data_IF_888383455974
#
_entry.id   IF_888383455974
#
_cell.length_a   1.000
_cell.length_b   1.000
_cell.length_c   1.000
_cell.angle_alpha   90.00
_cell.angle_beta   90.00
_cell.angle_gamma   90.00
#
_symmetry.space_group_name_H-M   'P 1'
#
loop_
_entity.id
_entity.type
_entity.pdbx_description
1 polymer ?
#
# COMPACT_ATOMS: atom_id res chain seq x y z
N UNK A 1 -40.69 -19.67 -32.47
CA UNK A 1 -39.10 -19.18 -32.12
C UNK A 1 -38.82 -18.53 -31.25
N UNK A 2 -38.23 -19.50 -30.15
CA UNK A 2 -38.04 -19.11 -28.95
C UNK A 2 -36.05 -18.78 -29.04
N UNK A 3 -35.92 -17.69 -28.86
CA UNK A 3 -35.09 -17.28 -28.73
C UNK A 3 -34.37 -17.16 -27.74
N UNK A 4 -33.05 -18.39 -27.27
CA UNK A 4 -32.55 -18.59 -26.28
C UNK A 4 -31.22 -17.72 -26.03
N UNK A 5 -31.29 -16.72 -24.56
CA UNK A 5 -30.71 -16.13 -23.97
C UNK A 5 -29.77 -16.87 -23.53
N UNK A 6 -28.33 -17.05 -24.14
CA UNK A 6 -27.36 -17.69 -23.67
C UNK A 6 -26.54 -16.71 -22.51
N UNK A 7 -26.64 -16.88 -21.18
CA UNK A 7 -26.38 -16.12 -20.46
C UNK A 7 -24.87 -17.13 -20.02
N UNK A 8 -23.85 -15.87 -20.62
CA UNK A 8 -22.64 -16.23 -20.03
C UNK A 8 -22.47 -16.27 -18.51
N UNK A 9 -22.48 -17.14 -17.70
CA UNK A 9 -21.61 -17.61 -16.61
C UNK A 9 -20.16 -17.04 -16.94
N UNK A 10 -19.78 -16.39 -16.31
CA UNK A 10 -18.71 -16.11 -16.06
C UNK A 10 -18.13 -16.97 -14.99
N UNK A 11 -17.74 -17.71 -15.17
CA UNK A 11 -16.54 -18.69 -14.06
C UNK A 11 -16.04 -17.50 -13.08
N UNK A 12 -16.41 -17.58 -12.39
CA UNK A 12 -15.77 -17.05 -11.30
C UNK A 12 -14.40 -18.02 -10.89
N UNK A 13 -13.15 -17.94 -11.23
CA UNK A 13 -11.95 -18.34 -10.96
C UNK A 13 -11.96 -18.47 -9.68
N UNK A 14 -11.36 -19.14 -8.59
CA UNK A 14 -11.61 -19.78 -7.56
C UNK A 14 -10.06 -19.33 -7.20
N UNK A 15 -9.45 -19.13 -5.73
CA UNK A 15 -7.59 -19.12 -5.20
C UNK A 15 -7.30 -20.21 -5.62
N UNK A 16 -6.10 -20.10 -6.31
CA UNK A 16 -5.00 -20.31 -7.19
C UNK A 16 -5.09 -21.58 -6.61
N UNK A 17 -4.41 -22.11 -4.38
CA UNK A 17 -4.33 -22.79 -4.04
C UNK A 17 -5.33 -22.78 -2.61
N UNK A 18 -5.61 -23.99 -1.70
CA UNK A 18 -6.16 -23.35 -0.79
C UNK A 18 -5.13 -23.96 0.43
N UNK A 19 -4.79 -23.05 1.87
CA UNK A 19 -3.90 -23.77 2.88
C UNK A 19 -5.10 -24.04 4.20
N UNK A 20 -4.72 -25.25 4.85
CA UNK A 20 -5.62 -25.34 5.61
C UNK A 20 -5.46 -24.84 6.91
N UNK A 21 -6.19 -24.46 7.14
CA UNK A 21 -5.81 -23.74 8.98
C UNK A 21 -6.89 -24.50 9.92
N UNK A 22 -6.83 -23.90 11.25
CA UNK A 22 -7.18 -23.92 12.54
C UNK A 22 -8.44 -24.10 12.43
N UNK A 23 -8.99 -23.03 12.65
CA UNK A 23 -10.31 -22.25 12.68
C UNK A 23 -11.00 -21.96 11.41
N UNK A 24 -10.25 -21.89 9.99
CA UNK A 24 -10.63 -21.21 8.44
C UNK A 24 -9.42 -21.51 7.91
N UNK A 25 -9.99 -22.14 6.30
CA UNK A 25 -8.69 -21.51 5.82
C UNK A 25 -8.21 -20.41 5.20
N UNK A 26 -7.06 -20.57 4.53
CA UNK A 26 -6.41 -19.56 3.77
C UNK A 26 -6.97 -19.76 1.86
N UNK A 27 -7.21 -19.16 1.58
CA UNK A 27 -7.42 -19.00 -0.05
C UNK A 27 -6.01 -18.01 -0.44
N UNK A 28 -5.24 -18.72 -1.27
CA UNK A 28 -4.37 -17.89 -1.81
C UNK A 28 -4.06 -17.72 -3.67
N UNK A 29 -3.83 -16.67 -4.19
CA UNK A 29 -4.22 -16.42 -5.29
C UNK A 29 -2.45 -16.31 -5.72
N UNK A 30 -1.72 -17.39 -5.41
CA UNK A 30 -0.57 -18.21 -5.57
C UNK A 30 -0.41 -19.41 -5.27
N UNK A 31 0.72 -20.34 -6.13
CA UNK A 31 1.01 -21.72 -5.67
C UNK A 31 1.41 -21.50 -3.97
N UNK A 32 0.90 -22.60 -3.47
CA UNK A 32 1.60 -22.44 -2.29
C UNK A 32 3.45 -22.93 -2.22
N UNK A 33 3.44 -23.42 -3.01
CA UNK A 33 5.58 -23.70 -3.52
C UNK A 33 5.81 -22.08 -3.75
N UNK A 34 5.49 -21.27 -4.12
CA UNK A 34 5.61 -19.90 -4.23
C UNK A 34 5.67 -19.06 -3.21
N UNK A 35 5.51 -19.62 -1.83
CA UNK A 35 5.18 -18.68 -0.70
C UNK A 35 6.42 -19.52 0.15
N UNK A 36 6.99 -18.25 1.05
CA UNK A 36 8.12 -18.85 1.55
C UNK A 36 7.38 -19.97 2.89
N UNK A 37 8.45 -20.42 3.48
CA UNK A 37 7.73 -21.07 4.59
C UNK A 37 7.31 -19.98 6.12
N UNK A 38 8.03 -19.49 6.10
CA UNK A 38 7.75 -18.52 7.40
C UNK A 38 5.92 -17.61 6.98
N UNK A 39 6.40 -17.13 5.83
CA UNK A 39 4.95 -16.52 5.66
C UNK A 39 3.53 -17.59 5.74
N UNK A 40 3.84 -18.64 5.14
CA UNK A 40 2.82 -19.92 5.53
C UNK A 40 2.65 -19.93 7.03
N UNK A 41 3.41 -20.16 7.81
CA UNK A 41 3.19 -20.33 9.25
C UNK A 41 2.37 -19.28 9.83
N UNK A 42 2.70 -17.77 9.19
CA UNK A 42 2.03 -16.29 9.53
C UNK A 42 0.68 -16.38 8.92
N UNK A 43 0.69 -17.33 7.56
CA UNK A 43 -0.78 -17.70 7.55
C UNK A 43 -1.87 -18.63 8.15
N UNK A 44 -1.22 -19.69 8.72
CA UNK A 44 -1.75 -20.54 9.47
C UNK A 44 -2.18 -19.80 10.92
N UNK A 45 -1.21 -19.03 11.47
CA UNK A 45 -1.04 -18.28 12.66
C UNK A 45 -2.70 -17.43 12.79
N UNK A 46 -2.55 -16.63 11.66
CA UNK A 46 -3.51 -15.97 11.07
C UNK A 46 -5.20 -16.61 11.19
N UNK A 47 -5.32 -18.18 10.61
CA UNK A 47 -6.30 -18.67 10.27
C UNK A 47 -6.58 -19.43 11.56
N UNK A 48 -5.77 -19.11 12.72
CA UNK A 48 -6.01 -19.93 13.70
C UNK A 48 -6.31 -18.74 14.97
N UNK A 49 -6.91 -17.36 14.10
CA UNK A 49 -7.97 -16.24 15.33
C UNK A 49 -9.00 -16.70 14.74
N UNK A 50 -9.87 -17.13 16.30
CA UNK A 50 -11.56 -17.19 16.42
C UNK A 50 -12.48 -16.26 15.84
N UNK A 51 -11.64 -15.14 15.59
CA UNK A 51 -12.48 -13.80 15.32
C UNK A 51 -12.60 -13.73 13.58
N UNK A 52 -11.88 -14.81 12.62
CA UNK A 52 -11.59 -14.37 11.32
C UNK A 52 -12.73 -14.55 11.34
N UNK A 53 -13.48 -14.16 9.60
CA UNK A 53 -14.68 -14.51 8.88
C UNK A 53 -14.17 -15.17 7.73
N UNK A 54 -15.14 -16.32 7.61
CA UNK A 54 -14.75 -17.40 6.53
C UNK A 54 -13.38 -18.14 6.00
N UNK A 55 -12.39 -17.12 5.82
CA UNK A 55 -11.38 -17.29 5.29
C UNK A 55 -10.29 -16.22 5.39
N UNK A 56 -9.41 -16.69 5.45
CA UNK A 56 -7.94 -15.39 5.26
C UNK A 56 -7.97 -15.46 3.41
N UNK A 57 -7.75 -14.31 2.91
CA UNK A 57 -7.57 -14.50 1.31
C UNK A 57 -6.04 -14.07 1.18
N UNK A 58 -4.98 -14.59 0.74
CA UNK A 58 -3.83 -14.22 0.38
C UNK A 58 -3.61 -13.80 -1.30
N UNK A 59 -2.98 -12.59 -0.79
CA UNK A 59 -2.87 -12.09 -2.79
C UNK A 59 -1.57 -12.69 -3.21
N UNK A 60 -1.07 -12.51 -4.67
CA UNK A 60 0.09 -13.12 -5.44
C UNK A 60 1.08 -12.75 -5.30
N UNK A 61 1.32 -11.33 -4.37
CA UNK A 61 2.15 -10.50 -3.67
C UNK A 61 2.81 -11.46 -2.73
N UNK A 62 1.96 -11.81 -1.57
CA UNK A 62 2.30 -12.42 -0.40
C UNK A 62 3.73 -12.64 -0.08
N UNK A 63 4.11 -12.40 1.09
CA UNK A 63 5.38 -12.53 1.80
C UNK A 63 5.96 -12.34 3.08
N UNK A 64 6.38 -12.76 4.19
CA UNK A 64 6.64 -12.29 5.59
C UNK A 64 6.85 -10.96 5.71
N UNK A 65 6.09 -10.84 6.51
CA UNK A 65 5.79 -9.56 7.30
C UNK A 65 5.81 -9.29 9.02
N UNK A 66 6.43 -8.28 9.53
CA UNK A 66 6.12 -8.43 11.31
C UNK A 66 4.71 -8.30 11.26
N UNK A 67 4.47 -9.37 12.42
CA UNK A 67 3.12 -9.46 13.10
C UNK A 67 2.23 -10.21 11.83
N UNK A 68 1.94 -9.74 11.04
CA UNK A 68 1.21 -10.49 9.62
C UNK A 68 1.86 -10.79 8.30
N UNK A 69 1.77 -11.66 7.41
CA UNK A 69 2.05 -11.61 6.43
C UNK A 69 1.63 -10.18 5.05
N UNK A 70 2.62 -9.46 5.16
CA UNK A 70 2.57 -8.78 3.56
C UNK A 70 1.37 -9.30 2.31
N UNK A 71 0.40 -8.59 1.44
CA UNK A 71 -0.60 -9.36 0.54
C UNK A 71 -1.58 -9.68 1.29
N UNK A 72 -1.87 -9.91 2.33
CA UNK A 72 -3.33 -10.60 3.35
C UNK A 72 -4.34 -9.57 3.52
N UNK A 73 -5.53 -10.35 3.29
CA UNK A 73 -6.78 -9.61 3.48
C UNK A 73 -7.04 -10.52 4.88
N UNK A 74 -7.76 -9.99 5.58
CA UNK A 74 -8.32 -10.43 6.99
C UNK A 74 -9.88 -9.90 6.82
N UNK A 75 -10.80 -10.70 7.04
CA UNK A 75 -12.08 -10.28 7.55
C UNK A 75 -12.40 -10.55 9.18
N UNK A 76 -12.51 -9.64 10.13
CA UNK A 76 -13.04 -10.20 11.56
C UNK A 76 -14.05 -9.20 11.64
N UNK A 77 -14.98 -10.48 12.61
CA UNK A 77 -16.23 -10.18 13.32
C UNK A 77 -15.88 -10.25 14.68
N UNK A 78 -16.24 -8.70 15.15
CA UNK A 78 -15.60 -7.84 16.63
C UNK A 78 -14.35 -7.95 17.38
N UNK A 79 -13.70 -7.82 16.11
CA UNK A 79 -12.44 -8.19 16.62
C UNK A 79 -11.16 -7.09 15.25
N UNK A 80 -10.05 -6.59 15.85
CA UNK A 80 -9.01 -5.69 14.93
C UNK A 80 -7.34 -6.46 15.50
N UNK A 81 -6.71 -6.66 14.60
CA UNK A 81 -5.22 -7.12 15.37
C UNK A 81 -4.13 -5.72 14.51
N UNK A 82 -4.27 -4.75 15.21
CA UNK A 82 -3.28 -3.92 14.90
C UNK A 82 -2.10 -4.21 13.98
N UNK A 83 -1.39 -5.22 14.48
CA UNK A 83 -0.18 -5.89 14.01
C UNK A 83 -0.76 -6.05 12.51
N UNK A 84 -1.67 -6.64 12.08
CA UNK A 84 -2.23 -7.09 10.91
C UNK A 84 -2.79 -5.87 9.49
N UNK A 85 -2.54 -4.54 10.29
CA UNK A 85 -2.55 -3.52 9.77
C UNK A 85 -1.18 -2.65 9.22
N UNK A 86 0.20 -3.41 10.33
CA UNK A 86 1.05 -3.03 10.18
C UNK A 86 1.60 -1.06 10.81
N UNK A 87 2.88 -1.15 10.70
CA UNK A 87 3.53 0.44 11.48
C UNK A 87 3.05 1.47 10.16
N UNK A 88 3.00 1.41 9.03
CA UNK A 88 2.99 2.36 8.49
C UNK A 88 1.35 2.42 7.68
N UNK A 89 0.24 2.99 9.24
CA UNK A 89 -1.19 2.61 8.36
C UNK A 89 -1.42 3.95 7.65
N UNK A 90 -2.53 2.88 6.70
CA UNK A 90 -2.76 4.01 5.46
C UNK A 90 -2.05 4.43 4.48
N UNK A 91 -0.83 3.56 4.63
CA UNK A 91 0.43 3.26 3.57
C UNK A 91 -0.46 3.24 2.31
N UNK A 92 0.02 3.93 1.30
CA UNK A 92 -0.91 4.10 -0.29
C UNK A 92 -0.77 4.57 -1.36
N UNK A 93 -0.67 4.62 -2.71
CA UNK A 93 -0.20 5.08 -3.78
C UNK A 93 -1.03 6.53 -4.48
N UNK A 94 -0.71 7.30 -4.89
CA UNK A 94 -1.26 8.31 -5.98
C UNK A 94 -1.11 8.17 -7.09
N UNK A 95 -1.99 8.01 -8.13
CA UNK A 95 -1.53 8.41 -9.67
C UNK A 95 -2.58 9.94 -10.48
N UNK A 96 -1.61 10.18 -11.21
CA UNK A 96 -2.73 10.87 -11.82
C UNK A 96 -2.05 10.72 -13.80
N UNK A 97 -2.96 10.92 -14.60
CA UNK A 97 -2.60 11.16 -15.73
C UNK A 97 -2.39 12.32 -16.49
N UNK A 98 -1.37 12.77 -17.23
CA UNK A 98 -1.42 14.44 -17.57
C UNK A 98 -1.84 14.32 -19.01
N UNK A 99 -1.95 15.95 -19.41
CA UNK A 99 -1.92 15.72 -21.09
C UNK A 99 -0.69 15.15 -21.81
N UNK A 100 0.36 15.36 -21.13
CA UNK A 100 1.70 15.67 -21.99
C UNK A 100 1.67 14.06 -22.24
N UNK A 101 2.79 14.47 -23.51
CA UNK A 101 3.21 12.68 -24.11
C UNK A 101 4.92 13.01 -23.93
N UNK A 102 5.61 11.95 -24.48
CA UNK A 102 6.76 11.46 -23.89
C UNK A 102 7.76 12.57 -24.33
N UNK A 103 7.37 13.17 -25.59
CA UNK A 103 7.95 13.86 -26.35
C UNK A 103 7.83 15.17 -26.13
N UNK A 104 7.08 15.64 -25.08
CA UNK A 104 7.21 16.82 -24.39
C UNK A 104 8.46 16.97 -23.25
N UNK A 105 8.76 15.97 -23.21
CA UNK A 105 9.84 15.69 -21.65
C UNK A 105 11.28 16.57 -22.16
N UNK A 106 12.20 16.52 -21.39
CA UNK A 106 13.23 16.96 -21.80
C UNK A 106 13.90 15.49 -22.12
N UNK A 107 15.43 15.54 -22.51
CA UNK A 107 16.12 14.47 -22.39
C UNK A 107 17.00 13.68 -21.54
N UNK A 108 16.79 14.82 -20.76
CA UNK A 108 17.54 15.27 -19.32
C UNK A 108 16.70 15.54 -18.34
N UNK A 109 15.88 14.56 -17.19
CA UNK A 109 15.40 14.54 -16.26
C UNK A 109 15.65 15.30 -14.82
N UNK A 110 17.58 15.27 -14.99
CA UNK A 110 17.88 15.64 -13.36
C UNK A 110 17.17 16.92 -12.90
N UNK A 111 17.04 17.46 -13.68
CA UNK A 111 16.42 19.38 -13.42
C UNK A 111 15.06 19.24 -12.70
N UNK A 112 14.01 17.88 -13.43
CA UNK A 112 12.98 18.46 -13.02
C UNK A 112 13.19 17.28 -11.63
N UNK A 113 14.12 15.96 -11.63
CA UNK A 113 13.71 15.26 -10.34
C UNK A 113 14.16 16.34 -9.37
N UNK A 114 15.42 17.11 -9.22
CA UNK A 114 16.02 17.52 -8.69
C UNK A 114 14.87 19.18 -7.90
N UNK A 115 14.09 19.34 -8.72
CA UNK A 115 12.72 20.49 -8.34
C UNK A 115 11.92 19.52 -7.48
N UNK A 116 11.10 18.31 -7.99
CA UNK A 116 10.55 17.62 -6.88
C UNK A 116 11.30 17.11 -5.93
N UNK A 117 12.69 16.73 -5.43
CA UNK A 117 13.46 16.54 -4.40
C UNK A 117 13.24 18.13 -3.43
N UNK A 118 13.01 19.23 -3.68
CA UNK A 118 12.86 20.22 -2.89
C UNK A 118 11.97 20.68 -2.75
N UNK A 119 10.47 20.41 -3.60
CA UNK A 119 9.72 20.33 -3.06
C UNK A 119 8.95 19.53 -2.57
N UNK A 120 9.54 18.59 -2.30
CA UNK A 120 8.79 17.32 -1.19
C UNK A 120 9.77 16.65 -1.06
N UNK A 121 9.69 16.90 0.80
CA UNK A 121 11.14 16.76 1.77
C UNK A 121 10.72 15.11 2.26
N UNK A 122 12.46 14.30 1.38
CA UNK A 122 12.45 13.13 1.63
C UNK A 122 12.84 12.42 2.80
N UNK A 123 12.96 11.19 3.47
CA UNK A 123 13.17 10.69 4.88
C UNK A 123 12.65 10.97 5.92
N UNK A 124 13.07 11.81 6.87
CA UNK A 124 12.56 12.23 8.01
C UNK A 124 12.30 13.48 8.24
N UNK A 125 12.92 14.50 7.44
CA UNK A 125 12.60 15.61 6.97
C UNK A 125 10.93 15.90 6.72
N UNK A 126 10.69 17.35 7.21
CA UNK A 126 9.35 18.25 7.59
C UNK A 126 9.36 19.74 6.39
N UNK A 127 8.52 19.51 5.87
CA UNK A 127 8.53 21.09 5.90
C UNK A 127 9.00 22.26 6.89
N UNK A 128 9.55 23.41 6.74
CA UNK A 128 10.81 24.23 7.66
C UNK A 128 9.18 25.39 7.57
N UNK A 129 8.22 25.35 6.66
CA UNK A 129 7.09 26.36 7.15
C UNK A 129 6.00 25.51 6.58
N UNK A 130 5.03 25.44 7.69
CA UNK A 130 3.56 24.74 7.47
C UNK A 130 2.86 25.72 6.90
N UNK A 131 2.79 24.78 5.42
CA UNK A 131 1.69 25.38 4.74
C UNK A 131 0.22 25.97 4.79
N UNK A 132 -0.38 27.04 4.79
CA UNK A 132 -2.20 27.59 5.41
C UNK A 132 -3.08 26.15 5.17
N UNK A 133 -2.54 25.94 4.05
CA UNK A 133 -4.01 25.29 3.70
C UNK A 133 -3.74 23.69 4.48
N UNK A 134 -2.37 23.54 4.78
CA UNK A 134 -2.13 21.96 5.97
C UNK A 134 -2.28 21.95 7.76
N UNK A 135 -2.48 23.67 8.06
CA UNK A 135 -2.57 24.07 9.05
C UNK A 135 -4.26 23.91 9.30
N UNK A 136 -5.19 24.08 8.29
CA UNK A 136 -6.64 24.27 7.99
C UNK A 136 -7.26 23.11 7.62
N UNK A 137 -6.60 21.78 7.81
CA UNK A 137 -7.08 20.80 7.51
C UNK A 137 -7.66 20.02 8.64
N UNK A 138 -9.17 20.06 8.34
CA UNK A 138 -10.12 19.99 9.26
C UNK A 138 -9.81 18.31 10.36
N UNK A 139 -8.82 17.73 9.98
CA UNK A 139 -8.17 16.24 10.64
C UNK A 139 -7.33 16.71 12.03
N UNK A 140 -7.32 17.91 11.66
CA UNK A 140 -6.13 18.31 12.78
C UNK A 140 -6.90 18.87 14.37
N UNK A 141 -8.36 19.35 14.35
CA UNK A 141 -9.14 19.67 15.04
C UNK A 141 -9.12 18.42 15.75
N UNK A 142 -9.28 17.12 15.54
CA UNK A 142 -9.04 16.11 16.58
C UNK A 142 -8.13 15.22 17.04
N UNK A 143 -6.79 16.26 16.74
CA UNK A 143 -5.84 15.93 17.01
C UNK A 143 -5.34 15.74 18.76
N UNK A 144 -6.31 16.35 19.63
CA UNK A 144 -6.08 15.96 20.92
C UNK A 144 -6.72 15.26 21.58
N UNK A 145 -7.42 14.29 20.79
CA UNK A 145 -8.10 13.26 21.07
C UNK A 145 -7.44 12.17 20.51
N UNK A 146 -6.56 12.21 20.41
CA UNK A 146 -5.42 10.77 19.93
C UNK A 146 -4.76 10.44 21.09
N UNK A 147 -3.92 9.68 21.22
CA UNK A 147 -3.16 9.00 22.41
C UNK A 147 -2.52 9.83 22.98
N UNK A 148 -2.42 9.86 24.49
CA UNK A 148 -1.48 11.30 24.70
C UNK A 148 -0.37 11.03 25.18
N UNK A 149 0.31 9.99 24.31
CA UNK A 149 1.56 9.92 24.02
C UNK A 149 2.36 10.88 23.03
N UNK A 150 1.42 11.27 21.94
CA UNK A 150 1.66 11.64 20.92
C UNK A 150 1.18 13.24 20.76
N UNK A 151 0.37 13.82 22.19
CA UNK A 151 -0.09 15.16 21.75
C UNK A 151 1.29 16.49 21.94
N UNK A 152 3.03 15.62 21.96
CA UNK A 152 3.52 16.64 21.54
C UNK A 152 4.21 16.83 19.85
N UNK A 153 3.51 15.57 19.63
CA UNK A 153 4.01 15.13 18.42
C UNK A 153 3.14 16.59 17.08
N UNK A 154 2.15 17.07 17.83
CA UNK A 154 1.35 17.74 16.68
C UNK A 154 1.80 18.64 15.38
N UNK A 155 3.37 19.70 15.94
CA UNK A 155 4.08 20.05 14.91
C UNK A 155 4.93 19.88 14.25
N UNK A 156 5.27 18.78 14.53
CA UNK A 156 6.25 17.60 13.33
C UNK A 156 5.69 17.01 12.62
N UNK A 157 4.17 16.67 13.26
CA UNK A 157 3.01 15.91 12.48
C UNK A 157 2.18 16.52 11.20
N UNK A 158 2.25 18.23 11.49
CA UNK A 158 1.53 19.48 10.27
C UNK A 158 2.96 19.43 9.62
N UNK A 159 4.14 19.52 10.34
CA UNK A 159 5.59 19.65 9.24
C UNK A 159 5.73 18.34 8.02
N UNK A 160 5.25 17.54 8.62
CA UNK A 160 5.31 16.64 7.62
C UNK A 160 3.96 15.52 6.39
N UNK A 161 3.26 16.52 6.73
CA UNK A 161 2.21 16.54 5.64
C UNK A 161 2.36 17.22 4.13
N UNK A 162 2.44 16.50 2.91
CA UNK A 162 3.52 16.45 2.07
C UNK A 162 4.79 16.38 1.99
N UNK A 163 5.51 14.99 2.67
CA UNK A 163 6.56 14.80 2.68
C UNK A 163 6.62 13.15 1.79
N UNK A 164 7.78 12.72 1.60
CA UNK A 164 7.80 11.42 1.15
C UNK A 164 8.19 10.35 1.77
N UNK A 165 9.19 10.30 3.13
CA UNK A 165 9.22 9.40 3.74
C UNK A 165 10.53 8.55 3.47
N UNK A 166 10.84 7.55 3.92
CA UNK A 166 12.09 6.60 3.54
C UNK A 166 11.66 5.28 3.43
N UNK A 167 12.36 4.33 2.97
CA UNK A 167 12.16 2.98 2.60
C UNK A 167 11.70 2.66 1.51
N UNK A 168 10.66 2.28 2.05
CA UNK A 168 10.09 1.58 -0.03
C UNK A 168 8.92 2.94 -0.49
N UNK A 169 8.79 3.74 -0.07
CA UNK A 169 8.31 5.34 -0.70
C UNK A 169 8.81 6.21 -1.40
N UNK A 170 8.24 6.15 -2.71
CA UNK A 170 8.62 7.27 -3.76
C UNK A 170 8.22 7.83 -4.47
N UNK A 171 8.71 8.61 -5.53
CA UNK A 171 8.06 9.70 -6.36
C UNK A 171 8.46 9.10 -7.61
N UNK A 172 7.25 8.68 -8.48
CA UNK A 172 8.01 8.85 -9.85
C UNK A 172 7.05 9.53 -11.44
N UNK A 173 7.79 9.65 -12.07
CA UNK A 173 7.47 9.97 -13.62
C UNK A 173 7.12 8.70 -14.15
N UNK A 174 5.98 8.64 -14.96
CA UNK A 174 5.78 7.47 -15.92
C UNK A 174 5.34 7.75 -17.39
N UNK A 175 5.58 6.70 -17.97
CA UNK A 175 5.16 6.88 -19.66
C UNK A 175 3.87 5.49 -19.53
N UNK A 176 2.93 5.55 -20.16
CA UNK A 176 2.06 4.46 -20.74
C UNK A 176 2.58 4.09 -21.81
N UNK A 177 2.07 2.79 -22.42
CA UNK A 177 2.02 2.05 -24.05
C UNK A 177 1.88 3.03 -24.89
N UNK A 178 0.99 4.63 -24.72
CA UNK A 178 0.71 5.48 -25.71
C UNK A 178 1.25 6.71 -25.52
N UNK A 179 2.43 6.52 -24.66
CA UNK A 179 3.40 7.12 -24.39
C UNK A 179 3.10 8.75 -23.78
N UNK A 180 1.80 8.63 -22.96
CA UNK A 180 1.42 9.72 -21.48
C UNK A 180 2.44 9.34 -20.70
N UNK A 181 2.10 10.73 -20.09
CA UNK A 181 3.38 11.21 -18.91
C UNK A 181 1.86 11.02 -17.53
N UNK A 182 2.22 10.30 -17.36
CA UNK A 182 1.36 9.75 -15.63
C UNK A 182 2.47 10.38 -14.60
N UNK A 183 1.88 10.52 -13.53
CA UNK A 183 2.60 10.82 -12.29
C UNK A 183 2.37 10.07 -10.94
N UNK A 184 3.43 9.31 -10.44
CA UNK A 184 3.01 8.89 -9.57
C UNK A 184 3.53 8.71 -7.85
N UNK A 185 2.89 8.21 -6.64
CA UNK A 185 3.84 8.73 -5.46
C UNK A 185 3.20 7.39 -4.87
N UNK A 186 3.83 6.87 -3.78
CA UNK A 186 3.56 6.04 -2.48
C UNK A 186 4.42 6.81 -1.22
N UNK A 187 3.36 6.76 -0.58
CA UNK A 187 3.59 7.42 0.88
C UNK A 187 2.29 7.35 1.69
N UNK A 188 2.92 7.15 3.04
CA UNK A 188 1.93 6.79 4.27
C UNK A 188 2.04 7.62 5.29
N UNK A 189 1.54 7.37 6.61
CA UNK A 189 1.25 8.20 7.53
C UNK A 189 2.29 8.58 8.57
N UNK A 190 3.64 8.14 7.63
CA UNK A 190 4.27 9.38 8.80
C UNK A 190 4.26 8.51 9.83
N UNK A 191 5.85 9.78 10.59
CA UNK A 191 6.28 9.22 11.97
C UNK A 191 4.94 8.98 12.96
N UNK A 192 4.10 9.66 12.77
CA UNK A 192 2.98 9.64 13.75
C UNK A 192 2.04 8.81 13.84
N UNK A 193 1.64 8.48 12.47
CA UNK A 193 0.88 6.66 12.30
C UNK A 193 1.64 5.29 12.77
N UNK A 194 3.24 5.66 12.38
CA UNK A 194 3.46 4.02 13.20
C UNK A 194 3.72 4.59 14.41
N UNK A 195 3.73 5.90 15.35
CA UNK A 195 3.96 6.00 16.88
C UNK A 195 2.69 5.40 17.56
N UNK A 196 1.61 5.57 16.48
CA UNK A 196 0.15 5.09 17.25
C UNK A 196 -0.19 3.77 16.84
N UNK A 197 0.74 3.18 15.72
CA UNK A 197 0.50 1.76 15.54
C UNK A 197 1.44 0.81 16.74
N UNK A 198 2.95 1.32 16.99
CA UNK A 198 3.52 0.48 17.73
C UNK A 198 2.92 0.86 19.30
N UNK A 199 2.20 1.77 19.69
CA UNK A 199 1.22 2.13 20.79
C UNK A 199 0.36 1.00 21.17
N UNK A 200 -0.34 0.80 20.32
CA UNK A 200 -1.80 -0.34 20.17
C UNK A 200 -1.27 -1.41 20.25
N UNK A 201 0.09 -2.03 19.22
CA UNK A 201 0.37 -3.27 19.01
C UNK A 201 0.55 -3.49 20.93
N UNK A 202 1.21 -2.57 21.09
CA UNK A 202 2.07 -2.80 23.13
C UNK A 202 0.89 -3.00 23.84
N UNK A 203 0.21 -2.27 23.59
CA UNK A 203 -1.75 -2.31 24.59
C UNK A 203 -2.06 -3.98 23.81
N UNK A 204 -2.54 -4.29 23.39
CA UNK A 204 -3.05 -5.24 22.67
C UNK A 204 -2.51 -6.21 23.31
N UNK A 205 -1.25 -6.44 23.42
CA UNK A 205 -0.42 -7.57 23.61
C UNK A 205 -0.61 -7.85 25.24
N UNK A 206 -0.81 -6.92 25.60
CA UNK A 206 -0.97 -6.57 27.62
C UNK A 206 -2.81 -7.26 27.80
N UNK A 207 -3.69 -7.60 26.80
CA UNK A 207 -4.98 -7.94 27.33
C UNK A 207 -4.90 -9.06 27.31
N UNK A 208 -5.89 -9.63 28.64
CA UNK A 208 -5.65 -10.90 29.32
C UNK A 208 -6.35 -12.25 28.18
N UNK A 209 -7.22 -11.53 27.37
CA UNK A 209 -7.98 -12.44 26.52
C UNK A 209 -7.00 -12.98 24.95
N UNK A 210 -5.84 -12.38 25.49
CA UNK A 210 -4.91 -12.32 23.97
C UNK A 210 -3.58 -13.48 24.38
N UNK A 211 -4.00 -13.70 25.27
CA UNK A 211 -2.89 -14.32 26.19
C UNK A 211 -2.18 -15.81 25.70
N UNK A 212 -3.42 -16.46 25.29
CA UNK A 212 -3.07 -17.66 24.70
C UNK A 212 -3.27 -17.72 23.23
N UNK A 213 -2.95 -16.87 22.77
CA UNK A 213 -2.66 -16.43 20.84
C UNK A 213 -1.45 -17.37 20.27
N UNK A 214 -1.55 -18.01 18.88
CA UNK A 214 -0.53 -18.86 18.71
C UNK A 214 0.76 -17.55 18.29
N UNK A 215 -0.03 -16.37 18.22
CA UNK A 215 1.33 -15.49 18.02
C UNK A 215 0.80 -14.18 18.63
N UNK A 216 1.77 -13.31 19.87
CA UNK A 216 1.81 -13.02 20.55
C UNK A 216 1.84 -11.42 19.25
N UNK A 217 2.09 -10.76 18.62
CA UNK A 217 2.15 -10.19 16.96
C UNK A 217 0.66 -10.12 17.03
N UNK A 218 -0.56 -11.00 16.51
CA UNK A 218 -1.82 -11.09 16.30
C UNK A 218 -2.75 -10.65 17.36
N UNK A 219 -1.97 -10.18 18.86
CA UNK A 219 -2.76 -9.43 19.80
C UNK A 219 -4.61 -8.76 18.76
N UNK A 220 -5.46 -8.65 19.55
CA UNK A 220 -6.84 -8.11 19.20
C UNK A 220 -7.32 -7.22 20.21
N UNK A 221 -8.10 -6.12 19.67
CA UNK A 221 -8.79 -5.64 20.91
C UNK A 221 -10.36 -5.87 19.69
N UNK A 222 -11.46 -6.18 21.29
CA UNK A 222 -12.23 -6.35 21.03
C UNK A 222 -13.76 -5.59 20.57
N UNK A 223 -14.52 -5.49 19.86
CA UNK A 223 -15.67 -5.00 19.54
C UNK A 223 -16.23 -4.21 21.05
N UNK A 224 -17.23 -3.21 21.52
CA UNK A 224 -17.53 -3.19 22.87
C UNK A 224 -16.68 -2.50 23.97
N UNK A 225 -15.12 -2.68 23.71
CA UNK A 225 -13.90 -2.10 24.62
C UNK A 225 -13.85 -0.72 24.44
N UNK A 226 -13.07 0.10 25.59
CA UNK A 226 -12.74 1.29 25.38
C UNK A 226 -11.34 1.09 24.82
N UNK A 227 -10.56 0.05 25.15
CA UNK A 227 -9.46 0.26 23.98
C UNK A 227 -9.79 -0.41 22.25
N UNK A 228 -10.64 -0.79 22.28
CA UNK A 228 -10.87 -0.95 20.99
C UNK A 228 -11.45 0.34 20.04
N UNK A 229 -12.62 1.31 20.99
CA UNK A 229 -12.86 2.50 20.45
C UNK A 229 -11.72 3.77 20.59
N UNK A 230 -10.39 3.36 21.29
CA UNK A 230 -9.39 4.20 21.54
C UNK A 230 -8.85 3.79 20.25
N UNK A 231 -8.24 2.38 19.75
CA UNK A 231 -7.25 2.20 18.74
C UNK A 231 -8.40 2.76 17.21
N UNK A 232 -9.52 2.43 17.19
CA UNK A 232 -10.32 2.82 15.77
C UNK A 232 -10.54 4.29 15.79
N UNK A 233 -10.56 5.49 16.77
CA UNK A 233 -9.95 6.41 16.86
C UNK A 233 -8.60 6.89 16.32
N UNK A 234 -7.99 6.39 17.06
CA UNK A 234 -6.21 6.99 16.41
C UNK A 234 -6.20 6.23 15.09
N UNK A 235 -6.20 4.76 14.69
CA UNK A 235 -6.42 4.24 13.36
C UNK A 235 -7.00 4.87 11.99
N UNK A 236 -8.04 5.61 12.28
CA UNK A 236 -8.75 6.22 11.39
C UNK A 236 -7.93 7.36 11.09
N UNK A 237 -8.18 8.05 12.28
CA UNK A 237 -7.25 9.43 12.06
C UNK A 237 -5.98 9.68 11.10
N UNK A 238 -4.89 8.39 11.84
CA UNK A 238 -3.97 8.33 10.61
C UNK A 238 -4.12 7.17 9.47
N UNK A 239 -5.15 7.09 8.82
CA UNK A 239 -5.68 6.67 7.61
C UNK A 239 -5.96 8.28 6.88
N UNK A 240 -6.90 8.85 7.77
CA UNK A 240 -7.23 10.20 7.07
C UNK A 240 -5.98 10.88 6.68
N UNK A 241 -4.76 10.93 7.79
CA UNK A 241 -3.31 11.55 7.70
C UNK A 241 -2.61 11.39 6.40
N UNK A 242 -2.89 10.21 6.65
CA UNK A 242 -1.73 9.37 5.06
C UNK A 242 -2.39 9.92 3.84
N UNK A 243 -3.76 9.92 3.66
CA UNK A 243 -4.40 10.07 2.76
C UNK A 243 -4.25 11.91 2.34
N UNK A 244 -3.90 13.05 3.49
CA UNK A 244 -3.75 13.84 3.05
C UNK A 244 -2.84 14.37 2.89
N UNK A 245 -1.94 13.77 3.31
CA UNK A 245 -0.04 12.94 2.94
C UNK A 245 0.10 13.12 1.49
N UNK A 246 -0.33 12.17 0.76
CA UNK A 246 -0.46 11.62 -0.45
C UNK A 246 -0.97 13.00 -1.45
N UNK A 247 -2.04 13.18 -1.01
CA UNK A 247 -3.01 14.40 -1.46
C UNK A 247 -1.86 16.11 -1.88
N UNK A 248 -1.69 16.39 -0.73
CA UNK A 248 -0.32 17.41 -0.77
C UNK A 248 0.49 17.30 -1.45
N UNK A 249 1.55 15.81 -1.62
CA UNK A 249 2.35 15.79 -1.82
C UNK A 249 1.72 15.98 -4.07
N UNK A 250 0.70 14.78 -3.95
CA UNK A 250 0.57 15.03 -5.41
C UNK A 250 0.43 16.59 -5.54
N UNK A 251 -0.27 17.85 -4.78
CA UNK A 251 -0.47 18.98 -5.38
C UNK A 251 0.85 19.55 -5.44
N UNK A 252 1.77 19.53 -4.65
CA UNK A 252 3.39 19.74 -4.34
C UNK A 252 3.34 19.24 -5.89
N UNK A 253 3.69 17.85 -6.58
CA UNK A 253 3.77 17.29 -7.58
C UNK A 253 3.59 18.22 -9.21
N UNK A 254 2.33 18.02 -9.18
CA UNK A 254 1.62 19.18 -9.48
C UNK A 254 2.16 20.26 -10.20
N UNK A 255 2.50 21.18 -9.19
CA UNK A 255 2.77 22.43 -8.50
C UNK A 255 4.10 22.40 -9.48
N UNK A 256 4.91 21.54 -9.56
CA UNK A 256 6.66 21.27 -10.17
C UNK A 256 6.34 21.27 -11.35
N UNK A 257 5.50 20.41 -11.84
CA UNK A 257 5.28 20.07 -13.56
C UNK A 257 4.72 21.20 -14.02
N UNK A 258 4.05 22.00 -13.62
CA UNK A 258 3.35 23.29 -14.26
C UNK A 258 4.46 24.21 -14.38
N UNK A 259 5.46 24.34 -13.06
CA UNK A 259 6.93 25.09 -13.61
C UNK A 259 7.45 25.05 -14.96
N UNK A 260 7.82 23.73 -15.20
CA UNK A 260 8.06 23.02 -16.35
C UNK A 260 7.30 23.24 -17.69
N UNK A 261 5.97 22.94 -17.72
CA UNK A 261 5.24 23.00 -18.80
C UNK A 261 4.10 23.53 -18.03
N UNK A 262 3.81 24.59 -18.44
CA UNK A 262 2.45 25.40 -18.14
C UNK A 262 1.25 25.43 -18.84
N UNK A 263 1.47 24.81 -19.71
CA UNK A 263 0.21 23.96 -20.34
C UNK A 263 -0.58 22.97 -19.97
N UNK A 264 0.37 21.98 -19.00
CA UNK A 264 0.11 20.82 -18.33
C UNK A 264 -1.62 20.84 -17.92
N UNK A 265 -2.10 19.81 -18.18
CA UNK A 265 -3.66 19.38 -17.79
C UNK A 265 -3.59 18.31 -17.22
N UNK A 266 -4.52 17.86 -16.00
CA UNK A 266 -4.31 16.63 -15.02
C UNK A 266 -6.08 16.09 -15.23
N UNK A 267 -5.90 14.73 -15.47
CA UNK A 267 -7.00 14.10 -14.95
C UNK A 267 -7.22 14.14 -13.30
N UNK A 268 -8.58 12.89 -13.51
CA UNK A 268 -8.65 12.63 -12.00
C UNK A 268 -7.78 11.84 -11.06
N UNK A 269 -7.40 12.11 -10.26
CA UNK A 269 -6.34 11.26 -9.84
C UNK A 269 -7.01 9.94 -9.07
N UNK A 270 -6.03 9.08 -9.11
CA UNK A 270 -6.76 7.71 -8.14
C UNK A 270 -5.49 7.64 -6.89
N UNK A 271 -6.03 7.19 -5.90
CA UNK A 271 -5.88 7.26 -4.48
C UNK A 271 -6.34 6.36 -3.89
N UNK A 272 -4.92 5.06 -3.31
CA UNK A 272 -5.87 4.10 -2.67
C UNK A 272 -4.71 3.90 -1.59
N UNK A 273 -4.96 3.47 -0.36
CA UNK A 273 -4.64 2.47 0.71
C UNK A 273 -4.30 1.10 0.36
N UNK A 274 -3.30 0.77 1.24
CA UNK A 274 -3.22 -0.69 1.23
C UNK A 274 -2.71 -1.56 2.74
N UNK A 275 -2.72 -0.43 3.77
CA UNK A 275 -2.44 -0.93 4.87
C UNK A 275 -3.35 0.03 5.68
N UNK A 276 -4.59 -1.06 5.57
CA UNK A 276 -5.83 -0.02 6.38
C UNK A 276 -6.62 -1.09 7.33
N UNK A 277 -7.68 -0.75 7.88
CA UNK A 277 -8.70 -1.25 8.05
C UNK A 277 -9.95 -0.33 7.17
N UNK A 278 -11.28 -1.45 7.05
CA UNK A 278 -12.16 -0.70 6.67
C UNK A 278 -13.58 -1.33 7.11
N UNK A 279 -14.94 -0.71 7.29
CA UNK A 279 -15.82 -1.73 7.61
C UNK A 279 -16.55 -1.94 6.48
N UNK A 280 -16.82 -2.93 6.00
CA UNK A 280 -17.50 -3.66 4.91
C UNK A 280 -18.66 -4.87 4.87
N UNK A 281 -19.10 -4.51 3.96
CA UNK A 281 -19.97 -5.68 4.35
C UNK A 281 -19.84 -6.74 2.72
N UNK A 282 -19.63 -8.06 3.50
CA UNK A 282 -19.02 -9.10 2.82
C UNK A 282 -20.05 -10.61 3.22
N UNK A 283 -20.50 -10.81 2.09
CA UNK A 283 -21.26 -12.02 2.32
C UNK A 283 -22.65 -11.95 3.33
N UNK A 284 -23.13 -11.10 2.96
CA UNK A 284 -24.42 -10.47 4.08
C UNK A 284 -24.53 -10.07 5.40
N UNK A 285 -22.57 -9.91 5.87
CA UNK A 285 -22.42 -9.38 7.03
C UNK A 285 -21.68 -8.47 7.18
N UNK A 286 -21.56 -7.17 8.12
CA UNK A 286 -20.59 -6.61 8.35
C UNK A 286 -19.52 -7.01 9.05
N UNK A 287 -18.11 -6.65 8.59
CA UNK A 287 -16.94 -7.02 9.02
C UNK A 287 -16.29 -6.31 9.11
N UNK A 288 -14.78 -5.83 9.76
CA UNK A 288 -13.92 -5.54 9.58
C UNK A 288 -12.74 -5.94 8.80
N UNK A 289 -12.45 -5.65 7.91
CA UNK A 289 -11.36 -6.09 6.26
C UNK A 289 -10.35 -5.10 6.85
N UNK A 290 -9.73 -5.83 7.03
CA UNK A 290 -7.88 -5.33 7.12
C UNK A 290 -7.30 -6.01 6.35
N UNK A 291 -6.61 -4.78 5.50
CA UNK A 291 -5.92 -4.99 4.50
C UNK A 291 -3.77 -4.69 5.14
N UNK A 292 -3.20 -5.94 4.49
CA UNK A 292 -1.69 -5.66 4.52
C UNK A 292 -1.19 -6.32 3.60
N UNK A 293 -0.44 -4.89 2.72
CA UNK A 293 0.02 -5.01 1.34
C UNK A 293 -1.23 -5.47 0.51
N UNK A 294 -2.66 -5.16 0.56
CA UNK A 294 -3.34 -5.18 -0.39
C UNK A 294 -4.01 -4.03 -0.70
N UNK A 295 -4.53 -3.88 -1.72
CA UNK A 295 -5.63 -2.66 -2.19
C UNK A 295 -6.99 -3.13 -2.11
N UNK A 296 -7.89 -2.52 -2.15
CA UNK A 296 -9.32 -2.53 -2.34
C UNK A 296 -9.81 -2.28 -4.31
N UNK A 297 -10.02 -3.78 -4.40
CA UNK A 297 -10.39 -3.77 -6.00
C UNK A 297 -11.95 -4.20 -6.06
N UNK A 298 -13.13 -3.33 -5.63
CA UNK A 298 -13.89 -3.29 -5.69
C UNK A 298 -14.49 -3.09 -7.07
N UNK A 299 -15.55 -3.85 -7.79
CA UNK A 299 -16.40 -3.86 -9.06
C UNK A 299 -15.95 -2.59 -9.56
N UNK A 300 -15.54 -2.00 -10.37
CA UNK A 300 -15.18 -0.49 -11.28
C UNK A 300 -13.88 -0.24 -10.42
N UNK A 301 -13.81 -0.66 -9.57
CA UNK A 301 -12.86 0.67 -8.78
C UNK A 301 -11.10 0.91 -8.95
N UNK A 302 -10.85 2.08 -9.34
CA UNK A 302 -9.26 1.96 -9.99
C UNK A 302 -8.40 1.89 -8.60
N UNK A 303 -7.07 1.29 -9.16
CA UNK A 303 -5.98 1.08 -7.80
C UNK A 303 -4.69 0.79 -8.69
N UNK A 304 -3.89 0.81 -7.93
CA UNK A 304 -2.18 1.49 -8.47
C UNK A 304 -2.00 -0.25 -8.10
N UNK A 305 -1.17 -0.81 -8.54
CA UNK A 305 -0.19 -1.70 -8.72
C UNK A 305 1.23 -2.01 -8.89
N UNK A 306 1.88 -0.97 -8.02
CA UNK A 306 3.41 -0.65 -8.42
C UNK A 306 4.21 -2.25 -8.87
N UNK A 307 5.47 -2.14 -9.63
CA UNK A 307 6.44 -3.03 -9.71
C UNK A 307 7.72 -2.48 -8.61
N UNK A 308 8.97 -2.57 -9.68
CA UNK A 308 9.93 -2.18 -8.55
C UNK A 308 10.15 -1.12 -9.41
N UNK A 309 11.91 -0.16 -9.23
CA UNK A 309 12.33 0.86 -9.47
C UNK A 309 13.24 0.25 -10.93
N UNK A 310 12.47 -0.58 -11.52
CA UNK A 310 13.04 -1.14 -13.01
C UNK A 310 12.26 -1.97 -13.73
N UNK A 311 10.98 -2.03 -13.35
CA UNK A 311 9.68 -2.98 -13.68
C UNK A 311 8.43 -2.11 -13.86
N UNK A 312 7.26 -2.67 -14.76
CA UNK A 312 6.31 -1.94 -14.89
C UNK A 312 5.64 -1.93 -13.67
N UNK A 313 4.90 -0.68 -13.82
CA UNK A 313 3.66 -0.44 -12.49
C UNK A 313 2.49 -0.83 -13.63
N UNK A 314 1.39 -0.54 -12.66
CA UNK A 314 -0.24 -1.13 -13.25
C UNK A 314 -0.98 -0.10 -12.67
N UNK A 315 -2.05 0.77 -13.80
CA UNK A 315 -2.94 1.11 -13.36
C UNK A 315 -4.35 -0.17 -13.70
N UNK A 316 -4.73 -0.27 -12.56
CA UNK A 316 -5.96 -1.83 -12.55
C UNK A 316 -7.22 -1.34 -12.19
N UNK A 317 -8.14 -1.65 -12.92
CA UNK A 317 -9.67 -1.61 -11.98
C UNK A 317 -10.45 -2.95 -11.62
N UNK A 318 -10.73 -2.71 -10.45
CA UNK A 318 -11.48 -4.12 -9.71
C UNK A 318 -12.33 -4.63 -10.28
N UNK A 319 -12.62 -5.81 -10.54
CA UNK A 319 -13.55 -6.78 -10.72
C UNK A 319 -14.22 -7.37 -9.88
N UNK A 320 -14.36 -6.83 -8.37
CA UNK A 320 -15.12 -7.54 -6.94
C UNK A 320 -15.23 -8.73 -7.00
N UNK A 321 -14.47 -9.46 -6.66
CA UNK A 321 -14.13 -10.56 -6.43
C UNK A 321 -14.54 -10.94 -4.95
N UNK A 322 -15.64 -12.26 -4.52
CA UNK A 322 -16.46 -12.41 -3.18
C UNK A 322 -14.97 -12.69 -2.29
N UNK A 323 -14.31 -13.69 -3.37
CA UNK A 323 -13.54 -15.01 -2.38
C UNK A 323 -12.08 -13.88 -2.48
N UNK A 324 -11.46 -12.85 -2.38
CA UNK A 324 -10.60 -12.52 -2.32
C UNK A 324 -11.35 -11.01 -1.31
N UNK A 325 -12.33 -10.59 -0.52
CA UNK A 325 -12.81 -9.47 -0.05
C UNK A 325 -12.86 -8.66 -0.83
N UNK A 326 -12.86 -8.52 -2.08
CA UNK A 326 -12.88 -7.48 -3.14
C UNK A 326 -11.51 -7.06 -2.62
N UNK A 327 -10.65 -7.54 -2.78
CA UNK A 327 -9.18 -6.84 -3.03
C UNK A 327 -8.33 -7.57 -3.86
N UNK A 328 -7.05 -6.72 -3.72
CA UNK A 328 -5.88 -7.56 -5.04
C UNK A 328 -4.94 -6.84 -4.63
N UNK A 329 -3.70 -7.56 -4.90
CA UNK A 329 -1.95 -7.67 -4.75
C UNK A 329 -2.05 -5.74 -4.51
N UNK A 330 -0.95 -5.23 -3.57
CA UNK A 330 -1.03 -3.74 -3.34
C UNK A 330 0.71 -3.54 -4.46
N UNK A 331 1.31 -4.17 -4.98
CA UNK A 331 2.56 -3.94 -5.49
C UNK A 331 3.23 -5.57 -6.27
N UNK A 332 4.71 -5.60 -6.54
CA UNK A 332 5.03 -6.71 -7.04
C UNK A 332 5.47 -7.63 -6.35
N UNK A 333 5.79 -7.21 -4.74
CA UNK A 333 6.10 -8.30 -3.03
C UNK A 333 7.32 -8.34 -3.01
N UNK A 334 7.81 -8.89 -2.02
CA UNK A 334 9.44 -8.52 -2.14
C UNK A 334 9.73 -10.63 -1.69
N UNK A 335 11.06 -10.83 -2.56
CA UNK A 335 11.33 -11.99 -2.43
C UNK A 335 12.36 -12.21 -1.54
N UNK A 336 12.65 -11.22 -0.84
CA UNK A 336 14.15 -11.48 0.20
C UNK A 336 14.20 -10.33 0.88
N UNK A 337 14.77 -10.24 1.72
CA UNK A 337 14.44 -9.35 3.28
C UNK A 337 15.55 -7.92 2.47
N UNK A 338 15.41 -6.93 3.00
CA UNK A 338 16.35 -5.70 2.90
C UNK A 338 17.63 -6.16 3.16
N UNK A 339 18.02 -6.88 4.29
CA UNK A 339 19.70 -7.32 4.58
C UNK A 339 20.59 -8.12 3.39
N UNK A 340 19.71 -9.02 3.02
CA UNK A 340 19.35 -9.75 2.05
C UNK A 340 19.94 -8.91 0.85
N UNK A 341 19.17 -7.85 0.49
CA UNK A 341 19.31 -7.67 -1.02
C UNK A 341 20.70 -6.91 -0.65
N UNK A 342 20.85 -6.13 -0.19
CA UNK A 342 22.39 -5.28 0.34
C UNK A 342 23.73 -5.81 0.41
N UNK A 343 23.24 -7.52 0.67
CA UNK A 343 24.54 -8.49 0.57
C UNK A 343 24.80 -9.10 -0.49
N UNK A 344 23.90 -9.47 -1.48
CA UNK A 344 23.59 -10.60 -2.15
C UNK A 344 23.87 -9.24 -3.79
N UNK A 345 23.90 -7.72 -3.68
CA UNK A 345 23.72 -7.14 -4.82
C UNK A 345 24.86 -6.18 -4.52
N UNK A 346 25.09 -5.38 -5.75
CA UNK A 346 26.25 -4.33 -6.04
C UNK A 346 25.51 -3.09 -6.40
N UNK A 347 26.47 -2.02 -6.24
CA UNK A 347 25.84 -0.76 -6.76
C UNK A 347 25.65 -0.80 -8.50
N UNK A 348 26.78 -1.88 -9.36
CA UNK A 348 26.79 -2.14 -10.32
C UNK A 348 25.41 -2.73 -11.02
N UNK A 349 25.26 -4.05 -9.83
CA UNK A 349 24.00 -4.73 -10.35
C UNK A 349 22.85 -3.53 -10.33
N UNK A 350 22.57 -2.91 -9.63
CA UNK A 350 21.02 -1.47 -8.97
C UNK A 350 21.37 -0.61 -10.97
N UNK A 351 22.79 -0.38 -11.15
CA UNK A 351 22.66 0.37 -12.36
C UNK A 351 21.95 -0.02 -13.94
N UNK A 352 22.61 -1.55 -13.77
CA UNK A 352 21.75 -2.43 -14.78
C UNK A 352 20.94 -2.51 -14.67
N UNK A 353 20.03 -2.88 -13.82
CA UNK A 353 18.37 -3.37 -13.70
C UNK A 353 17.82 -1.93 -13.66
N UNK A 354 18.41 -0.52 -13.34
CA UNK A 354 17.58 0.26 -13.36
C UNK A 354 18.20 1.58 -14.31
N UNK A 355 18.93 0.97 -15.72
CA UNK A 355 19.33 1.69 -16.97
C UNK A 355 18.01 1.94 -17.56
N UNK A 356 18.01 3.53 -17.95
CA UNK A 356 17.28 4.41 -18.49
C UNK A 356 16.29 5.10 -17.63
N UNK A 357 16.27 4.52 -16.30
CA UNK A 357 15.94 5.47 -15.27
C UNK A 357 16.16 6.60 -14.50
N UNK A 358 16.05 7.34 -14.63
CA UNK A 358 16.36 9.02 -13.47
C UNK A 358 16.41 9.11 -11.89
N UNK A 359 17.45 8.09 -11.61
CA UNK A 359 17.05 7.65 -10.28
C UNK A 359 18.19 7.39 -9.40
N UNK A 360 18.31 7.80 -8.20
CA UNK A 360 19.52 7.26 -7.00
C UNK A 360 20.25 5.85 -7.73
N UNK A 361 21.60 5.85 -7.30
CA UNK A 361 22.30 4.53 -8.47
C UNK A 361 23.43 4.33 -6.75
N UNK A 362 23.33 4.20 -5.87
CA UNK A 362 24.30 4.43 -4.61
C UNK A 362 23.50 3.33 -3.52
N UNK A 363 25.24 3.36 -2.70
CA UNK A 363 24.60 1.84 -1.91
C UNK A 363 23.87 2.09 -0.90
N UNK A 364 22.58 3.41 -0.52
CA UNK A 364 21.70 3.95 -0.04
C UNK A 364 20.32 3.01 -0.39
N UNK A 365 20.58 3.00 -1.46
CA UNK A 365 19.15 2.10 -1.90
C UNK A 365 19.19 0.73 -2.92
N UNK A 366 20.55 -0.02 -2.67
CA UNK A 366 20.43 -1.33 -3.05
C UNK A 366 19.59 -2.37 -3.00
N UNK A 367 18.41 -2.03 -1.30
CA UNK A 367 17.68 -2.80 -0.75
C UNK A 367 16.43 -2.98 -1.62
N UNK A 368 16.47 -1.73 -2.36
CA UNK A 368 15.03 -1.55 -3.81
C UNK A 368 15.28 -2.18 -4.45
N UNK A 369 16.48 -2.63 -5.13
CA UNK A 369 17.12 -3.45 -6.90
C UNK A 369 15.46 -4.21 -7.24
N UNK A 370 15.29 -4.27 -8.62
CA UNK A 370 14.41 -4.82 -9.02
C UNK A 370 14.79 -6.03 -8.78
N UNK A 371 15.52 -7.35 -8.47
CA UNK A 371 16.03 -8.77 -8.10
C UNK A 371 15.42 -8.87 -6.98
N UNK A 372 15.36 -8.02 -5.92
CA UNK A 372 14.70 -7.41 -4.32
C UNK A 372 13.20 -8.35 -4.34
N UNK A 373 12.21 -7.85 -5.58
CA UNK A 373 11.55 -8.24 -5.66
C UNK A 373 10.57 -9.43 -6.16
N UNK A 374 9.71 -9.74 -6.41
CA UNK A 374 9.14 -11.33 -7.37
C UNK A 374 8.63 -10.63 -8.48
N UNK A 375 8.26 -11.03 -9.62
CA UNK A 375 7.85 -10.98 -11.00
C UNK A 375 6.52 -10.41 -11.02
N UNK A 376 6.56 -9.08 -11.31
CA UNK A 376 5.22 -8.10 -11.38
C UNK A 376 4.34 -8.98 -12.68
N UNK A 377 4.68 -9.46 -13.41
CA UNK A 377 4.27 -9.87 -14.36
C UNK A 377 3.28 -11.35 -14.00
N UNK A 378 3.95 -12.17 -13.04
CA UNK A 378 3.17 -13.37 -13.12
C UNK A 378 2.37 -12.92 -11.57
N UNK A 379 2.18 -12.08 -10.94
CA UNK A 379 2.06 -11.45 -10.04
C UNK A 379 0.36 -11.06 -10.68
N UNK A 380 0.78 -9.69 -11.48
CA UNK A 380 -0.64 -9.80 -12.45
C UNK A 380 -1.40 -10.87 -13.23
N UNK A 381 -0.54 -12.16 -13.54
CA UNK A 381 -1.18 -13.31 -14.27
C UNK A 381 -2.44 -13.58 -13.07
N UNK A 382 -1.49 -13.83 -11.97
CA UNK A 382 -2.18 -14.44 -10.86
C UNK A 382 -3.45 -14.33 -10.25
N UNK A 383 -3.73 -12.60 -10.68
CA UNK A 383 -4.99 -12.24 -10.02
C UNK A 383 -6.03 -11.53 -11.38
N UNK A 384 -5.59 -12.20 -12.28
CA UNK A 384 -6.79 -11.66 -13.80
C UNK A 384 -8.39 -11.93 -12.92
N UNK A 385 -9.00 -12.34 -12.38
CA UNK A 385 -9.98 -12.56 -11.72
C UNK A 385 -10.31 -11.39 -10.49
N UNK A 386 -9.78 -10.75 -10.37
CA UNK A 386 -9.34 -9.69 -8.85
C UNK A 386 -9.56 -8.34 -9.65
N UNK A 387 -8.85 -8.44 -10.77
CA UNK A 387 -8.54 -6.95 -11.22
C UNK A 387 -8.15 -7.14 -13.34
N UNK A 388 -8.74 -6.13 -13.83
CA UNK A 388 -8.51 -5.53 -15.41
C UNK A 388 -7.26 -5.06 -14.95
N UNK A 389 -6.41 -4.70 -16.13
CA UNK A 389 -5.20 -3.97 -16.74
C UNK A 389 -5.96 -2.77 -17.37
N UNK A 390 -6.03 -1.38 -16.81
CA UNK A 390 -6.25 -0.24 -17.40
C UNK A 390 -5.26 0.70 -18.08
N UNK A 391 -3.93 0.26 -17.43
CA UNK A 391 -2.27 0.96 -18.56
C UNK A 391 -1.25 0.37 -17.63
N UNK A 392 -0.62 0.20 -18.32
CA UNK A 392 0.62 -0.25 -17.88
C UNK A 392 1.66 0.67 -18.00
N UNK A 393 2.21 0.80 -16.81
CA UNK A 393 3.74 2.35 -16.73
C UNK A 393 4.78 1.94 -16.52
N UNK A 394 5.62 2.62 -17.20
CA UNK A 394 7.34 2.97 -17.42
C UNK A 394 7.78 3.43 -16.33
N UNK A 395 8.75 3.61 -15.69
CA UNK A 395 9.56 4.55 -14.99
C UNK A 395 10.44 4.91 -15.83
N UNK A 396 10.18 6.51 -15.92
CA UNK A 396 11.40 7.42 -16.33
C UNK A 396 12.08 8.36 -15.58
N UNK A 397 11.71 8.46 -13.88
CA UNK A 397 12.28 9.86 -13.09
C UNK A 397 11.80 8.68 -12.15
N UNK A 398 12.75 8.44 -10.89
CA UNK A 398 12.00 8.17 -9.08
C UNK A 398 13.08 8.69 -8.83
N UNK A 399 12.32 9.41 -7.46
CA UNK A 399 12.73 9.97 -6.57
C UNK A 399 12.50 9.00 -5.17
N UNK A 400 13.34 8.58 -4.33
CA UNK A 400 13.68 7.34 -3.26
C UNK A 400 13.58 8.11 -2.33
N UNK A 401 12.70 8.06 -1.08
CA UNK A 401 13.05 8.29 0.23
C UNK A 401 14.09 7.65 1.24
#
# INVERSE_FOLDING_TARGET
>A
MLSTICGRWQTIRMAVATLKGEQVDVKLWTPIEDVESQALSQLRNIAALPWVFKHVAAMPDVHFGKGATVGSVIAMKDAVAPAAVGVDIGCGMAAVQTSLLAKDLPDELSALRSAVEAAIPVGHAGHETVAKAVRNLALFEDFAALDSKVAGDKQKALSQVGTLGGGNHFIELCLDTQQRVWLMLHSGSRNIGKTLAELHMARARKLTHNAALPDPDLAVFLAGTPEMAAYRHDLFWAQRYAFANRERMLALYKEVILGFFPAARFEQAILCHHNYVSEETHFGEAVLVTRKGAIRAGKGELGIIPGSMGTRSFIVRGLGNPEAFESASHGAGRRMSRHEAKRRFSVQDLREQTAGVACRKDAGVIDEIPAAYKDIDKVMQQQRDLVEIVAELKQVMCVKG
#
